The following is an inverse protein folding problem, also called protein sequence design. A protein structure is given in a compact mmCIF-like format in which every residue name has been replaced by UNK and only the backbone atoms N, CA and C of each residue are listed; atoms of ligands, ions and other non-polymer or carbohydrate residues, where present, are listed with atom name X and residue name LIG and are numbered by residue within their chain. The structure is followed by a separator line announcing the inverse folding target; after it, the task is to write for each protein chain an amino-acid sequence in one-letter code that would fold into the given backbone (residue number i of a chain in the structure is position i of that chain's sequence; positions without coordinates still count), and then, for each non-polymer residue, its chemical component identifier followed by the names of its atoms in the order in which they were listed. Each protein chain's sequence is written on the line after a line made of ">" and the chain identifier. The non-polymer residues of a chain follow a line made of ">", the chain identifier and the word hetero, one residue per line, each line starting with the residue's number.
data_IF_923781433059
#
_entry.id   IF_923781433059
#
_cell.length_a   1.000
_cell.length_b   1.000
_cell.length_c   1.000
_cell.angle_alpha   90.00
_cell.angle_beta   90.00
_cell.angle_gamma   90.00
#
_symmetry.space_group_name_H-M   'P 1'
#
loop_
_entity.id
_entity.type
_entity.pdbx_description
1 polymer ?
#
# COMPACT_ATOMS: atom_id res chain seq x y z
N UNK A 1 23.03 1.75 -16.20
CA UNK A 1 22.10 3.17 -15.65
C UNK A 1 21.06 3.81 -16.29
N UNK A 2 21.69 3.97 -17.49
CA UNK A 2 20.90 5.01 -18.84
C UNK A 2 19.78 3.83 -19.04
N UNK A 3 19.84 2.49 -18.95
CA UNK A 3 18.77 1.90 -20.20
C UNK A 3 17.57 1.31 -19.09
N UNK A 4 17.65 1.31 -17.56
CA UNK A 4 17.11 1.16 -16.76
C UNK A 4 16.15 2.81 -16.77
N UNK A 5 17.10 3.71 -16.59
CA UNK A 5 16.24 4.84 -16.13
C UNK A 5 15.02 5.12 -17.32
N UNK A 6 15.80 5.11 -18.31
CA UNK A 6 15.18 5.44 -19.85
C UNK A 6 13.20 4.38 -19.49
N UNK A 7 13.90 3.28 -19.27
CA UNK A 7 12.49 2.45 -19.25
C UNK A 7 11.78 2.78 -17.48
N UNK A 8 12.23 3.47 -16.42
CA UNK A 8 11.51 3.64 -15.78
C UNK A 8 10.26 4.73 -15.95
N UNK A 9 11.46 5.90 -16.78
CA UNK A 9 10.64 7.06 -17.35
C UNK A 9 9.54 6.61 -18.21
N UNK A 10 9.67 5.98 -19.32
CA UNK A 10 8.62 5.19 -20.54
C UNK A 10 7.33 4.54 -19.39
N UNK A 11 8.00 4.01 -18.18
CA UNK A 11 6.67 3.25 -17.61
C UNK A 11 5.54 4.52 -17.04
N UNK A 12 6.69 5.48 -16.20
CA UNK A 12 5.89 6.82 -15.70
C UNK A 12 5.23 7.13 -16.48
N UNK A 13 5.46 7.51 -17.60
CA UNK A 13 4.82 8.20 -18.54
C UNK A 13 3.96 7.77 -19.09
N UNK A 14 3.92 6.36 -19.38
CA UNK A 14 2.40 5.71 -19.61
C UNK A 14 1.49 5.84 -18.31
N UNK A 15 2.25 5.72 -17.32
CA UNK A 15 1.27 5.49 -15.89
C UNK A 15 0.12 6.43 -16.03
N UNK A 16 1.02 7.90 -16.35
CA UNK A 16 0.36 9.05 -16.00
C UNK A 16 -0.83 9.10 -17.25
N UNK A 17 0.28 9.27 -18.29
CA UNK A 17 -1.36 9.22 -19.49
C UNK A 17 -2.91 8.31 -19.40
N UNK A 18 -2.14 7.18 -18.37
CA UNK A 18 -3.21 6.21 -18.55
C UNK A 18 -4.18 6.72 -17.27
N UNK A 19 -3.87 7.61 -16.16
CA UNK A 19 -4.70 7.74 -15.42
C UNK A 19 -5.27 8.87 -15.94
N UNK A 20 -4.81 9.98 -16.54
CA UNK A 20 -5.60 10.97 -17.58
C UNK A 20 -6.85 10.39 -18.14
N UNK A 21 -6.51 9.69 -19.13
CA UNK A 21 -7.43 9.12 -19.62
C UNK A 21 -8.90 8.54 -19.19
N UNK A 22 -8.38 8.08 -17.40
CA UNK A 22 -9.34 6.85 -16.48
C UNK A 22 -9.97 7.91 -15.89
N UNK A 23 -9.06 9.32 -15.99
CA UNK A 23 -10.26 10.32 -14.90
C UNK A 23 -11.20 10.75 -15.85
N UNK A 24 -11.35 11.25 -17.23
CA UNK A 24 -12.27 11.00 -18.08
C UNK A 24 -13.89 10.50 -17.65
N UNK A 25 -14.78 11.20 -17.27
CA UNK A 25 -16.42 10.62 -16.98
C UNK A 25 -16.89 9.31 -17.79
N UNK A 26 -16.54 9.82 -19.52
CA UNK A 26 -17.04 8.78 -20.41
C UNK A 26 -16.42 7.45 -20.52
N UNK A 27 -14.92 7.40 -20.34
CA UNK A 27 -13.97 5.92 -20.23
C UNK A 27 -14.31 5.81 -18.83
N UNK A 28 -14.15 5.81 -17.99
CA UNK A 28 -14.19 5.52 -16.41
C UNK A 28 -15.95 5.05 -16.56
N UNK A 29 -16.62 5.86 -16.51
CA UNK A 29 -18.04 4.65 -16.35
C UNK A 29 -18.25 3.73 -16.95
N UNK A 30 -17.46 3.83 -18.10
CA UNK A 30 -17.41 2.40 -19.11
C UNK A 30 -16.46 1.04 -18.68
N UNK A 31 -15.38 1.48 -18.24
CA UNK A 31 -14.49 0.62 -17.96
C UNK A 31 -14.47 0.87 -15.90
N UNK A 32 -15.34 0.81 -15.30
CA UNK A 32 -14.95 1.07 -13.96
C UNK A 32 -13.68 -0.11 -13.26
N UNK A 33 -14.05 -1.36 -13.67
CA UNK A 33 -13.47 -2.47 -13.00
C UNK A 33 -11.74 -2.23 -13.21
N UNK A 34 -11.65 -2.33 -14.68
CA UNK A 34 -10.45 -1.76 -15.04
C UNK A 34 -9.56 -0.14 -14.49
N UNK A 35 -10.37 0.50 -14.60
CA UNK A 35 -10.21 2.28 -13.69
C UNK A 35 -9.40 1.71 -12.41
N UNK A 36 -10.11 1.06 -11.61
CA UNK A 36 -10.02 0.45 -10.27
C UNK A 36 -8.76 -0.02 -9.99
N UNK A 37 -8.31 -0.88 -10.82
CA UNK A 37 -7.38 -1.82 -10.84
C UNK A 37 -5.80 -1.05 -11.65
N UNK A 38 -6.16 0.31 -12.40
CA UNK A 38 -5.27 0.84 -12.67
C UNK A 38 -4.69 2.21 -11.56
N UNK A 39 -5.90 2.80 -10.77
CA UNK A 39 -5.67 2.98 -9.70
C UNK A 39 -5.11 2.20 -8.73
N UNK A 40 -5.12 1.24 -8.64
CA UNK A 40 -4.62 0.38 -7.52
C UNK A 40 -3.08 0.36 -7.79
N UNK A 41 -2.69 0.23 -9.16
CA UNK A 41 -1.08 -0.05 -9.46
C UNK A 41 -0.53 1.22 -9.09
N UNK A 42 -1.68 2.30 -9.82
CA UNK A 42 -1.00 3.56 -9.86
C UNK A 42 -0.11 3.78 -8.35
N UNK A 43 -1.21 4.03 -7.50
CA UNK A 43 -0.86 4.09 -6.11
C UNK A 43 0.04 3.49 -5.31
N UNK A 44 0.37 2.24 -5.94
CA UNK A 44 1.27 1.22 -5.22
C UNK A 44 2.51 1.77 -5.64
N UNK A 45 2.29 1.74 -7.08
CA UNK A 45 4.05 2.16 -7.26
C UNK A 45 4.34 3.60 -7.14
N UNK A 46 3.50 4.78 -6.72
CA UNK A 46 3.89 6.22 -5.74
C UNK A 46 4.37 6.04 -4.95
N UNK A 47 3.59 5.49 -4.02
CA UNK A 47 3.68 5.14 -2.74
C UNK A 47 4.55 4.10 -1.96
N UNK A 48 4.61 2.67 -2.47
CA UNK A 48 4.98 1.77 -2.38
C UNK A 48 6.49 1.79 -3.21
N UNK A 49 6.35 1.47 -4.34
CA UNK A 49 7.59 1.16 -5.33
C UNK A 49 8.71 1.89 -4.68
N UNK A 50 8.34 3.24 -5.57
CA UNK A 50 9.22 4.70 -5.82
C UNK A 50 9.69 4.74 -4.54
N UNK A 51 9.03 4.66 -3.21
CA UNK A 51 9.48 5.20 -1.95
C UNK A 51 10.30 4.25 -1.44
N UNK A 52 10.49 3.25 -1.77
CA UNK A 52 11.67 2.04 -1.23
C UNK A 52 12.68 2.37 -2.17
N UNK A 53 12.47 2.32 -3.53
CA UNK A 53 13.81 2.53 -4.49
C UNK A 53 14.58 3.90 -3.73
N UNK A 54 13.87 4.79 -3.60
CA UNK A 54 14.54 5.31 -3.35
C UNK A 54 15.51 6.03 -1.54
N UNK A 55 14.77 4.84 -0.89
CA UNK A 55 15.72 4.72 0.28
C UNK A 55 16.49 4.17 0.06
N UNK A 56 17.12 2.77 -0.44
CA UNK A 56 17.31 2.40 -1.38
C UNK A 56 18.71 2.86 -1.50
N UNK A 57 18.20 3.81 -3.13
CA UNK A 57 19.29 4.61 -3.42
C UNK A 57 20.24 5.66 -2.28
N UNK A 58 19.43 6.22 -1.50
CA UNK A 58 19.74 6.83 -0.35
C UNK A 58 20.95 6.26 0.40
N UNK A 59 20.26 4.69 1.16
CA UNK A 59 20.98 4.01 1.35
C UNK A 59 22.23 3.76 0.91
N UNK A 60 22.47 3.45 -0.35
CA UNK A 60 23.60 3.13 -1.21
C UNK A 60 24.13 4.13 -1.93
N UNK A 61 23.81 5.19 -1.98
CA UNK A 61 24.62 6.44 -2.29
C UNK A 61 25.79 7.09 -1.54
N UNK A 62 27.30 6.95 -1.49
CA UNK A 62 28.31 7.40 -0.91
C UNK A 62 28.21 8.31 -0.51
N UNK A 63 27.43 9.58 -1.24
CA UNK A 63 27.43 11.10 -0.86
C UNK A 63 26.94 11.48 0.79
N UNK A 64 25.91 10.34 0.93
CA UNK A 64 25.07 10.88 2.65
C UNK A 64 25.47 10.28 3.52
N UNK A 65 27.43 9.81 3.75
CA UNK A 65 27.90 9.62 4.63
C UNK A 65 27.65 8.16 5.59
N UNK A 66 26.81 7.57 4.50
CA UNK A 66 26.42 6.08 4.98
C UNK A 66 27.40 4.85 4.09
N UNK A 67 28.20 4.34 4.37
CA UNK A 67 29.23 3.38 3.66
C UNK A 67 28.49 2.14 3.97
N UNK A 68 27.26 1.80 2.92
CA UNK A 68 26.63 0.16 3.23
C UNK A 68 27.86 -0.65 2.47
N UNK A 69 28.36 -1.70 2.36
CA UNK A 69 29.20 -2.31 2.12
C UNK A 69 27.98 -3.41 0.75
N UNK A 70 27.73 -3.81 -0.37
CA UNK A 70 27.01 -4.22 -1.26
C UNK A 70 26.27 -5.47 -0.72
N UNK A 71 27.18 -6.24 0.10
CA UNK A 71 26.13 -7.34 0.68
C UNK A 71 25.09 -6.94 1.60
N UNK A 72 25.56 -5.69 2.39
CA UNK A 72 24.64 -5.43 3.28
C UNK A 72 23.16 -4.72 2.87
N UNK A 73 23.76 -3.70 1.67
CA UNK A 73 22.32 -3.24 1.20
C UNK A 73 21.86 -4.22 0.92
N UNK A 74 22.09 -5.79 0.11
CA UNK A 74 21.38 -6.98 -0.72
C UNK A 74 20.70 -7.16 0.88
N UNK A 75 21.41 -7.74 1.75
CA UNK A 75 20.56 -8.32 2.78
C UNK A 75 19.67 -7.27 3.32
N UNK A 76 19.81 -6.18 3.41
CA UNK A 76 19.07 -4.86 4.04
C UNK A 76 17.77 -4.65 2.94
N UNK A 77 18.17 -5.10 1.49
CA UNK A 77 16.78 -4.87 0.99
C UNK A 77 16.00 -6.34 0.92
N UNK A 78 16.36 -7.56 1.20
CA UNK A 78 15.52 -8.92 1.26
C UNK A 78 14.99 -8.58 2.44
N UNK A 79 15.75 -8.15 3.58
CA UNK A 79 15.33 -8.47 4.65
C UNK A 79 13.82 -7.06 4.75
N UNK A 80 13.80 -6.02 4.02
CA UNK A 80 12.39 -5.17 4.16
C UNK A 80 11.57 -5.87 2.96
N UNK A 81 11.84 -6.08 1.86
CA UNK A 81 10.93 -7.09 0.96
C UNK A 81 10.45 -8.20 2.02
N UNK A 82 11.14 -9.33 2.91
CA UNK A 82 10.36 -10.29 3.67
C UNK A 82 9.27 -9.37 4.71
N UNK A 83 9.94 -8.58 5.45
CA UNK A 83 8.72 -8.00 6.14
C UNK A 83 7.14 -7.42 5.75
N UNK A 84 7.95 -6.52 4.40
CA UNK A 84 6.77 -6.30 3.86
C UNK A 84 5.88 -7.20 3.57
N UNK A 85 6.33 -8.31 2.48
CA UNK A 85 5.56 -9.28 2.17
C UNK A 85 4.86 -9.77 3.88
N UNK A 86 5.44 -10.29 4.90
CA UNK A 86 4.36 -10.87 6.01
C UNK A 86 3.89 -9.85 6.54
N UNK A 87 4.01 -8.51 6.48
CA UNK A 87 3.08 -7.71 6.83
C UNK A 87 1.37 -7.91 5.58
N UNK A 88 1.87 -8.15 4.63
CA UNK A 88 0.81 -8.20 3.68
C UNK A 88 0.05 -9.62 3.99
N UNK A 89 0.86 -10.61 4.24
CA UNK A 89 -0.23 -11.80 4.38
C UNK A 89 -0.93 -11.62 5.62
N UNK A 90 -0.36 -11.16 7.04
CA UNK A 90 -1.11 -10.55 7.95
C UNK A 90 -2.17 -10.12 7.69
N UNK A 91 -2.02 -8.68 6.85
CA UNK A 91 -3.02 -7.77 6.62
C UNK A 91 -4.34 -8.79 5.91
N UNK A 92 -4.04 -9.40 4.81
CA UNK A 92 -4.86 -10.02 3.78
C UNK A 92 -5.44 -11.31 4.49
N UNK A 93 -4.70 -11.87 5.69
CA UNK A 93 -5.61 -12.73 6.89
C UNK A 93 -6.34 -12.14 7.30
N UNK A 94 -6.28 -11.26 7.86
CA UNK A 94 -6.81 -10.47 8.64
C UNK A 94 -8.46 -9.87 8.48
N UNK A 95 -7.67 -9.07 6.85
CA UNK A 95 -9.23 -8.48 6.40
C UNK A 95 -10.19 -9.64 5.87
N UNK A 96 -9.49 -10.60 5.46
CA UNK A 96 -10.39 -12.03 4.80
C UNK A 96 -11.10 -12.41 6.33
N UNK A 97 -10.65 -12.97 7.01
CA UNK A 97 -11.66 -12.96 8.39
C UNK A 97 -12.71 -11.75 8.90
N UNK A 98 -12.27 -10.44 8.56
CA UNK A 98 -13.24 -9.51 8.84
C UNK A 98 -14.06 -9.13 7.78
N UNK A 99 -14.03 -9.71 6.50
CA UNK A 99 -15.12 -10.03 5.66
C UNK A 99 -15.97 -11.09 5.87
N UNK A 100 -15.27 -12.58 5.84
CA UNK A 100 -16.74 -13.53 6.57
C UNK A 100 -17.27 -13.37 7.88
N UNK A 101 -16.82 -12.34 9.01
CA UNK A 101 -17.62 -12.26 10.05
C UNK A 101 -18.54 -11.00 9.43
N UNK A 102 -19.05 -10.87 8.26
CA UNK A 102 -20.34 -10.10 7.98
C UNK A 102 -19.96 -8.39 8.59
N UNK A 103 -18.76 -8.07 9.29
CA UNK A 103 -18.83 -6.50 9.35
C UNK A 103 -19.07 -5.34 8.57
N UNK A 104 -18.84 -5.69 7.40
CA UNK A 104 -19.46 -5.19 6.08
C UNK A 104 -21.22 -4.77 5.60
N UNK A 105 -21.80 -5.87 6.14
CA UNK A 105 -22.98 -5.95 5.70
C UNK A 105 -24.32 -4.35 6.07
N UNK A 106 -24.95 -3.85 5.62
CA UNK A 106 -25.51 -2.61 6.20
C UNK A 106 -26.58 -3.25 6.91
N UNK A 107 -26.54 -2.19 7.83
CA UNK A 107 -27.11 -2.41 9.77
C UNK A 107 -25.77 -3.24 10.25
N UNK A 108 -24.71 -3.75 10.34
CA UNK A 108 -23.83 -4.34 10.48
C UNK A 108 -23.44 -3.28 12.03
N UNK A 109 -22.99 -3.92 12.63
CA UNK A 109 -22.11 -3.03 13.86
C UNK A 109 -21.11 -2.19 13.42
N UNK A 110 -20.44 -2.45 12.49
CA UNK A 110 -19.42 -1.32 11.60
C UNK A 110 -20.06 -0.06 11.51
N UNK A 111 -21.34 -0.05 11.15
CA UNK A 111 -21.87 1.46 10.49
C UNK A 111 -22.18 2.44 11.75
N UNK A 112 -22.42 1.34 12.59
CA UNK A 112 -22.68 2.43 14.37
C UNK A 112 -21.04 2.00 14.77
N UNK A 113 -19.91 1.42 14.41
CA UNK A 113 -19.08 1.87 14.98
C UNK A 113 -17.62 2.73 14.05
N UNK A 114 -18.27 3.13 13.21
CA UNK A 114 -17.65 4.28 12.78
C UNK A 114 -17.45 5.48 13.61
N UNK A 115 -18.72 5.53 14.90
CA UNK A 115 -18.14 6.45 15.88
C UNK A 115 -17.32 6.49 16.86
N UNK A 116 -16.95 5.36 17.02
CA UNK A 116 -15.85 4.27 18.48
C UNK A 116 -14.81 4.33 17.57
N UNK A 117 -13.58 5.01 17.92
CA UNK A 117 -12.47 5.10 17.81
C UNK A 117 -11.76 4.07 18.28
N UNK A 118 -11.85 3.59 19.06
CA UNK A 118 -11.28 2.28 19.99
C UNK A 118 -11.80 0.83 19.68
N UNK A 119 -12.97 0.76 19.00
CA UNK A 119 -13.37 -0.28 17.89
C UNK A 119 -12.60 -0.59 16.84
N UNK A 120 -12.29 0.70 15.81
CA UNK A 120 -11.09 0.64 14.76
C UNK A 120 -10.03 0.02 15.08
N UNK A 121 -9.59 0.56 15.90
CA UNK A 121 -7.89 0.15 16.86
C UNK A 121 -8.00 -1.27 17.15
N UNK A 122 -9.21 -1.68 17.73
CA UNK A 122 -9.09 -3.60 18.13
C UNK A 122 -9.04 -4.43 16.67
N UNK A 123 -9.98 -3.48 15.81
CA UNK A 123 -9.71 -4.63 14.48
C UNK A 123 -8.59 -4.33 13.47
N UNK A 124 -7.68 -3.12 13.90
CA UNK A 124 -6.68 -3.38 13.02
C UNK A 124 -5.32 -3.68 14.06
N UNK A 125 -5.20 -4.09 15.61
CA UNK A 125 -4.48 -4.56 16.57
C UNK A 125 -3.39 -5.29 15.97
N UNK A 126 -3.60 -6.51 15.35
CA UNK A 126 -2.46 -7.60 14.76
C UNK A 126 -1.86 -6.78 13.53
N UNK A 127 -2.12 -6.17 12.88
CA UNK A 127 -1.99 -5.23 11.46
C UNK A 127 -0.73 -3.85 12.17
N UNK A 128 -1.25 -3.92 13.44
CA UNK A 128 -0.28 -2.55 14.20
C UNK A 128 0.85 -2.96 14.78
N UNK A 129 0.39 -3.90 15.25
CA UNK A 129 1.17 -5.16 16.01
C UNK A 129 2.32 -5.52 14.83
N UNK A 130 2.22 -6.10 13.78
CA UNK A 130 2.93 -6.58 12.46
C UNK A 130 3.92 -5.53 12.33
N UNK A 131 2.94 -4.57 12.16
CA UNK A 131 4.05 -3.37 11.59
C UNK A 131 5.26 -2.78 12.45
N UNK A 132 4.73 -2.39 13.16
CA UNK A 132 5.32 -1.89 14.20
C UNK A 132 6.72 -2.39 14.80
N UNK A 133 6.52 -4.02 14.94
CA UNK A 133 7.84 -4.98 15.47
C UNK A 133 8.66 -4.86 14.04
N UNK A 134 7.84 -4.75 12.58
CA UNK A 134 8.67 -5.10 11.53
C UNK A 134 9.41 -3.41 11.50
N UNK A 135 9.09 -2.37 11.74
CA UNK A 135 9.57 -1.04 11.90
C UNK A 135 10.53 -1.07 13.39
N UNK A 136 10.51 -1.83 14.20
CA UNK A 136 11.51 -1.39 14.77
C UNK A 136 12.92 -2.46 14.79
N UNK A 137 12.50 -3.18 13.96
CA UNK A 137 13.76 -4.25 13.23
C UNK A 137 14.68 -3.68 12.28
N UNK A 138 13.75 -2.89 11.58
CA UNK A 138 14.33 -1.94 10.50
C UNK A 138 15.48 -0.71 11.12
N UNK A 139 14.72 -0.01 12.50
CA UNK A 139 15.47 1.50 13.00
C UNK A 139 16.25 0.27 13.91
N UNK A 140 16.38 -0.86 15.02
CA UNK A 140 17.60 -1.30 15.26
C UNK A 140 18.50 -1.66 14.45
N UNK A 141 18.26 -2.31 12.92
CA UNK A 141 19.55 -2.36 11.79
C UNK A 141 19.92 -0.76 11.61
N UNK A 142 19.45 0.24 11.13
CA UNK A 142 19.52 1.17 10.93
C UNK A 142 20.61 1.81 11.57
N UNK A 143 20.07 2.15 13.00
CA UNK A 143 20.86 2.33 14.63
C UNK A 143 22.16 2.11 14.43
N UNK A 144 22.27 0.42 14.80
CA UNK A 144 23.55 -0.39 14.59
C UNK A 144 24.40 -0.28 14.03
N UNK A 145 24.43 0.04 12.19
CA UNK A 145 24.92 -0.32 11.34
C UNK A 145 25.59 1.17 10.62
N UNK A 146 24.51 2.25 11.42
CA UNK A 146 24.58 3.48 11.25
C UNK A 146 25.70 4.31 11.71
N UNK A 147 27.13 4.25 11.63
CA UNK A 147 27.58 4.88 12.69
C UNK A 147 27.37 6.39 12.59
N UNK A 148 26.03 7.03 12.99
CA UNK A 148 26.06 8.17 12.38
C UNK A 148 26.65 9.02 13.17
N UNK A 149 27.46 10.06 12.96
CA UNK A 149 28.15 11.45 13.83
C UNK A 149 26.55 12.17 14.03
N UNK A 150 26.39 12.56 15.24
CA UNK A 150 25.34 13.45 15.22
C UNK A 150 25.50 14.57 14.90
N UNK A 151 25.02 14.37 13.20
CA UNK A 151 25.23 15.80 12.68
C UNK A 151 24.00 16.27 12.35
N UNK A 152 23.38 17.79 12.07
CA UNK A 152 22.24 17.70 11.21
C UNK A 152 22.00 16.91 9.78
N UNK A 153 22.80 16.88 9.04
CA UNK A 153 22.47 16.28 7.64
C UNK A 153 22.14 14.81 7.54
N UNK A 154 22.76 14.20 8.87
CA UNK A 154 22.71 12.53 9.15
C UNK A 154 21.55 12.27 9.43
N UNK A 155 21.00 12.97 10.56
CA UNK A 155 19.64 12.78 10.49
C UNK A 155 18.33 13.45 10.01
N UNK A 156 18.50 14.72 9.22
CA UNK A 156 17.51 14.60 8.14
C UNK A 156 17.79 13.44 7.34
N UNK A 157 18.61 12.45 6.67
CA UNK A 157 18.68 11.71 5.94
C UNK A 157 18.01 10.27 6.42
N UNK A 158 18.48 9.79 7.75
CA UNK A 158 17.81 8.65 8.24
C UNK A 158 15.93 9.07 8.39
N UNK A 159 15.93 10.21 8.57
CA UNK A 159 14.27 10.88 8.73
C UNK A 159 13.59 9.87 7.66
N UNK A 160 14.19 10.59 6.29
CA UNK A 160 13.85 10.71 5.13
C UNK A 160 13.43 8.84 4.40
N UNK A 161 14.75 8.02 5.16
CA UNK A 161 14.75 6.64 5.15
C UNK A 161 13.59 6.26 5.73
N UNK A 162 13.48 6.18 6.90
CA UNK A 162 12.50 5.69 7.60
C UNK A 162 10.79 6.10 7.32
N UNK A 163 10.60 7.46 6.81
CA UNK A 163 9.76 8.06 6.52
C UNK A 163 9.13 6.97 5.20
N UNK A 164 10.13 7.03 4.41
CA UNK A 164 9.85 6.19 2.73
C UNK A 164 9.36 4.35 3.47
N UNK A 165 10.41 4.20 4.13
CA UNK A 165 10.08 3.06 4.60
C UNK A 165 8.61 2.48 5.48
N UNK A 166 8.04 3.72 6.06
CA UNK A 166 6.71 3.28 6.76
C UNK A 166 5.96 3.79 5.60
N UNK A 167 6.17 4.46 4.74
CA UNK A 167 4.96 4.51 3.61
C UNK A 167 4.86 3.30 2.92
N UNK A 168 5.75 2.92 2.56
CA UNK A 168 6.41 1.45 1.90
C UNK A 168 5.52 0.21 2.56
N UNK A 169 5.62 -0.23 4.20
CA UNK A 169 5.15 -0.88 4.99
C UNK A 169 3.66 -0.08 4.86
N UNK A 170 3.29 1.15 5.03
CA UNK A 170 1.80 1.39 4.67
C UNK A 170 1.26 1.00 3.31
N UNK A 171 1.72 1.27 2.52
CA UNK A 171 0.94 0.45 1.07
C UNK A 171 0.88 -1.23 0.94
N UNK A 172 1.83 -1.77 1.47
CA UNK A 172 1.66 -3.34 2.05
C UNK A 172 0.28 -3.58 2.63
N UNK A 173 0.03 -2.59 3.71
CA UNK A 173 -1.25 -3.03 4.76
C UNK A 173 -2.42 -2.66 4.05
N UNK A 174 -2.63 -1.25 3.22
CA UNK A 174 -3.59 -1.25 1.76
C UNK A 174 -3.72 -1.86 0.94
N UNK A 175 -2.85 -2.29 0.45
CA UNK A 175 -2.93 -3.35 -0.74
C UNK A 175 -4.00 -4.71 -0.67
N UNK A 176 -3.86 -5.49 0.25
CA UNK A 176 -4.91 -6.57 0.92
C UNK A 176 -6.54 -6.12 0.70
N UNK A 177 -7.06 -4.54 1.44
CA UNK A 177 -7.98 -4.12 1.45
C UNK A 177 -8.32 -3.83 -0.32
N UNK A 178 -7.31 -3.18 -0.91
CA UNK A 178 -7.49 -2.41 -2.11
C UNK A 178 -8.07 -3.58 -3.42
N UNK A 179 -7.21 -4.81 -3.11
CA UNK A 179 -7.47 -6.32 -4.19
C UNK A 179 -8.95 -6.84 -3.57
N UNK A 180 -9.22 -6.75 -2.58
CA UNK A 180 -10.58 -7.23 -1.89
C UNK A 180 -11.74 -6.20 -2.29
N UNK A 181 -11.62 -5.11 -2.57
CA UNK A 181 -12.34 -4.13 -2.95
C UNK A 181 -12.95 -4.24 -4.49
N UNK A 182 -11.36 -4.56 -5.42
CA UNK A 182 -11.67 -4.79 -6.51
C UNK A 182 -12.67 -6.19 -6.79
N UNK A 183 -11.87 -7.10 -6.39
CA UNK A 183 -12.88 -8.35 -6.04
C UNK A 183 -14.26 -8.33 -6.38
N UNK A 184 -14.60 -7.65 -4.99
CA UNK A 184 -15.59 -7.54 -4.81
C UNK A 184 -16.34 -6.65 -6.30
N UNK A 185 -15.85 -5.36 -6.63
CA UNK A 185 -16.24 -4.87 -7.51
C UNK A 185 -16.36 -5.62 -9.39
N UNK A 186 -15.19 -6.69 -9.21
CA UNK A 186 -15.88 -7.73 -10.16
C UNK A 186 -17.17 -9.13 -9.69
N UNK A 187 -16.96 -9.36 -8.71
CA UNK A 187 -18.13 -10.14 -8.51
C UNK A 187 -19.81 -9.26 -8.19
N UNK A 188 -19.86 -8.40 -7.36
CA UNK A 188 -21.26 -7.70 -7.22
C UNK A 188 -21.19 -6.91 -7.98
N UNK A 189 -22.51 -6.78 -8.81
CA UNK A 189 -22.74 -5.54 -9.93
C UNK A 189 -23.46 -4.22 -9.22
N UNK A 190 -24.19 -4.24 -7.63
CA UNK A 190 -24.16 -3.24 -6.58
C UNK A 190 -22.80 -2.43 -6.33
N UNK A 191 -21.38 -2.66 -6.47
CA UNK A 191 -20.72 -1.64 -6.55
C UNK A 191 -20.16 -1.38 -7.61
N UNK A 192 -20.61 -0.84 -8.55
CA UNK A 192 -20.99 -0.41 -9.99
C UNK A 192 -21.76 0.49 -10.19
N UNK A 193 -21.26 1.73 -10.96
CA UNK A 193 -22.08 2.83 -10.95
C UNK A 193 -23.10 2.62 -12.70
N UNK A 194 -24.17 2.96 -12.53
CA UNK A 194 -25.20 3.35 -13.65
C UNK A 194 -24.29 4.12 -14.71
N UNK A 195 -24.29 4.03 -15.65
CA UNK A 195 -24.31 5.39 -16.64
C UNK A 195 -24.69 6.90 -16.42
N UNK A 196 -25.70 6.66 -15.66
CA UNK A 196 -26.53 7.80 -14.94
C UNK A 196 -25.42 8.49 -13.71
N UNK A 197 -25.01 7.82 -13.33
CA UNK A 197 -24.22 7.80 -11.91
C UNK A 197 -24.77 7.68 -10.84
N UNK A 198 -25.36 6.79 -10.78
CA UNK A 198 -26.54 6.34 -9.67
C UNK A 198 -25.54 4.75 -9.16
N UNK A 199 -25.31 4.46 -7.89
CA UNK A 199 -24.78 2.96 -7.80
C UNK A 199 -26.23 2.30 -8.25
N UNK A 200 -25.40 0.94 -8.74
CA UNK A 200 -26.40 0.00 -8.88
C UNK A 200 -27.25 -0.62 -7.95
N UNK A 201 -28.46 -0.84 -7.86
CA UNK A 201 -29.38 -1.26 -7.02
C UNK A 201 -29.20 -2.66 -6.62
N UNK A 202 -29.22 -3.22 -5.30
CA UNK A 202 -28.93 -4.24 -5.20
C UNK A 202 -30.27 -5.61 -5.31
N UNK A 203 -30.18 -6.08 -6.65
CA UNK A 203 -31.40 -6.47 -6.47
C UNK A 203 -31.44 -8.04 -5.35
N UNK A 204 -32.48 -7.71 -5.18
CA UNK A 204 -32.92 -8.36 -3.49
C UNK A 204 -33.09 -9.81 -3.54
N UNK A 205 -32.98 -10.21 -5.02
CA UNK A 205 -32.67 -11.51 -5.24
C UNK A 205 -31.77 -12.64 -4.86
N UNK A 206 -30.26 -11.76 -4.66
CA UNK A 206 -28.77 -12.29 -4.22
C UNK A 206 -28.91 -12.56 -2.66
N UNK A 207 -29.66 -11.76 -2.35
CA UNK A 207 -29.72 -12.33 -0.12
C UNK A 207 -29.70 -13.60 -0.12
N UNK A 208 -30.17 -14.58 -1.07
CA UNK A 208 -30.29 -16.28 -0.70
C UNK A 208 -28.76 -17.18 -0.44
N UNK A 209 -27.85 -16.79 -0.78
CA UNK A 209 -26.71 -16.92 -0.39
C UNK A 209 -25.40 -16.39 -0.05
N UNK A 210 -25.63 -16.30 1.34
CA UNK A 210 -24.61 -15.82 2.40
C UNK A 210 -24.83 -17.17 3.43
#
# INVERSE_FOLDING_TARGET
>A
MTIHFWITLILIIYSIIYSIIYSIPAVYKKSQKIQYLVVILVSQNLFGIICYIMDLFTLGSQKYGIHFSKDTLLNFTYIILLIGFLIFIVTFICFYILLIKGHYRKGSRKEEQRDNMENLIKSYLPVIIAGSVGLLFVMQFLFRKLNIGFNADDIQNLIIIILGICLFFAMMVVLPEQLVLLYCKYRFEGFNFYMSGHLKELDEKSNKKF
#
